data_IF_666927441574
#
_entry.id   IF_666927441574
#
_cell.length_a   1.000
_cell.length_b   1.000
_cell.length_c   1.000
_cell.angle_alpha   90.00
_cell.angle_beta   90.00
_cell.angle_gamma   90.00
#
_symmetry.space_group_name_H-M   'P 1'
#
loop_
_entity.id
_entity.type
_entity.pdbx_description
1 polymer ?
#
# COMPACT_ATOMS: atom_id res chain seq x y z
N UNK A 1 -23.79 -22.16 -13.51
CA UNK A 1 -23.31 -21.33 -12.73
C UNK A 1 -21.85 -21.83 -12.93
N UNK A 2 -21.23 -20.34 -13.27
CA UNK A 2 -19.32 -20.29 -13.53
C UNK A 2 -18.87 -20.38 -12.25
N UNK A 3 -17.59 -20.39 -12.08
CA UNK A 3 -17.03 -20.70 -11.01
C UNK A 3 -15.32 -20.06 -11.66
N UNK A 4 -15.29 -18.63 -10.86
CA UNK A 4 -13.65 -18.74 -11.83
C UNK A 4 -12.54 -18.71 -10.22
N UNK A 5 -11.39 -18.78 -10.42
CA UNK A 5 -10.25 -18.82 -10.07
C UNK A 5 -8.72 -18.56 -10.10
N UNK A 6 -8.83 -17.42 -9.29
CA UNK A 6 -7.69 -16.75 -9.84
C UNK A 6 -6.01 -17.17 -8.71
N UNK A 7 -5.00 -16.95 -9.28
CA UNK A 7 -3.99 -17.47 -8.29
C UNK A 7 -2.88 -16.37 -8.53
N UNK A 8 -2.83 -15.68 -7.12
CA UNK A 8 -1.21 -14.76 -7.28
C UNK A 8 -0.39 -15.29 -6.41
N UNK A 9 0.89 -14.53 -6.32
CA UNK A 9 1.81 -14.94 -5.19
C UNK A 9 1.67 -13.56 -3.90
N UNK A 10 1.75 -14.26 -2.83
CA UNK A 10 1.31 -13.09 -1.60
C UNK A 10 2.62 -13.09 -1.17
N UNK A 11 2.32 -11.22 -1.28
CA UNK A 11 3.51 -10.58 -0.25
C UNK A 11 2.80 -9.47 0.65
N UNK A 12 4.13 -8.67 1.34
CA UNK A 12 3.89 -7.58 2.12
C UNK A 12 3.69 -6.48 1.24
N UNK A 13 2.90 -5.83 1.49
CA UNK A 13 2.06 -4.07 1.04
C UNK A 13 3.30 -3.20 0.83
N UNK A 14 4.46 -3.41 1.90
CA UNK A 14 5.32 -2.45 1.48
C UNK A 14 6.07 -3.18 1.38
N UNK A 15 7.00 -4.03 0.66
CA UNK A 15 7.74 -5.19 -0.09
C UNK A 15 7.07 -5.91 -0.83
N UNK A 16 6.67 -5.13 -1.74
CA UNK A 16 6.32 -5.77 -2.84
C UNK A 16 6.49 -6.64 -4.64
N UNK A 17 7.80 -6.98 -4.20
CA UNK A 17 8.58 -7.03 -5.10
C UNK A 17 8.17 -8.47 -5.76
N UNK A 18 8.38 -9.41 -6.58
CA UNK A 18 7.87 -10.46 -6.68
C UNK A 18 6.45 -11.38 -6.82
N UNK A 19 5.61 -10.05 -5.54
CA UNK A 19 4.51 -10.56 -5.66
C UNK A 19 3.27 -10.47 -6.85
N UNK A 20 2.45 -11.34 -6.94
CA UNK A 20 1.00 -10.98 -8.04
C UNK A 20 -0.22 -10.75 -7.27
N UNK A 21 -0.55 -9.50 -7.25
CA UNK A 21 -1.91 -9.82 -6.86
C UNK A 21 -3.09 -10.69 -7.49
N UNK A 22 -3.50 -11.35 -7.16
CA UNK A 22 -4.72 -12.44 -7.60
C UNK A 22 -5.80 -11.59 -7.32
N UNK A 23 -6.41 -10.36 -7.02
CA UNK A 23 -7.51 -9.89 -7.65
C UNK A 23 -7.22 -8.87 -8.72
N UNK A 24 -6.32 -8.76 -9.14
CA UNK A 24 -6.01 -7.80 -10.12
C UNK A 24 -5.82 -8.86 -11.12
N UNK A 25 -5.38 -10.05 -11.21
CA UNK A 25 -5.23 -11.08 -12.68
C UNK A 25 -6.66 -11.99 -12.72
N UNK A 26 -7.71 -11.38 -11.76
CA UNK A 26 -8.82 -11.67 -11.91
C UNK A 26 -9.81 -11.16 -12.59
N UNK A 27 -9.68 -9.52 -12.02
CA UNK A 27 -10.41 -8.53 -12.73
C UNK A 27 -9.98 -8.30 -14.05
N UNK A 28 -8.75 -8.50 -14.36
CA UNK A 28 -8.14 -7.73 -15.72
C UNK A 28 -8.89 -9.29 -16.75
N UNK A 29 -8.80 -10.22 -16.18
CA UNK A 29 -9.69 -11.37 -17.29
C UNK A 29 -11.12 -11.45 -17.73
N UNK A 30 -11.75 -10.75 -16.38
CA UNK A 30 -13.07 -10.62 -16.62
C UNK A 30 -13.52 -9.16 -17.09
N UNK A 31 -12.54 -7.98 -16.97
CA UNK A 31 -13.06 -6.55 -17.24
C UNK A 31 -14.21 -6.34 -18.35
N UNK A 32 -13.63 -7.09 -19.92
CA UNK A 32 -14.15 -6.93 -21.30
C UNK A 32 -14.97 -7.96 -21.58
N UNK A 33 -15.26 -8.83 -20.66
CA UNK A 33 -16.37 -10.23 -21.09
C UNK A 33 -17.67 -8.95 -20.85
N UNK A 34 -18.22 -9.66 -22.41
CA UNK A 34 -19.93 -8.71 -22.39
C UNK A 34 -21.07 -9.69 -21.87
N UNK A 35 -20.68 -10.59 -20.42
CA UNK A 35 -21.90 -11.02 -20.30
C UNK A 35 -21.97 -10.32 -18.86
N UNK A 36 -21.15 -9.11 -18.61
CA UNK A 36 -21.71 -8.78 -17.31
C UNK A 36 -22.33 -7.36 -17.57
N UNK A 37 -23.27 -7.14 -16.51
CA UNK A 37 -23.30 -5.36 -16.53
C UNK A 37 -22.34 -4.41 -16.48
N UNK A 38 -23.16 -3.10 -17.00
CA UNK A 38 -21.81 -2.17 -16.91
C UNK A 38 -21.34 -2.04 -15.40
N UNK A 39 -22.45 -2.07 -14.67
CA UNK A 39 -21.92 -1.30 -13.33
C UNK A 39 -20.44 -2.71 -12.79
N UNK A 40 -20.73 -4.11 -13.26
CA UNK A 40 -19.90 -5.16 -12.55
C UNK A 40 -19.00 -5.00 -13.79
N UNK A 41 -18.67 -4.39 -14.77
CA UNK A 41 -17.32 -3.77 -15.55
C UNK A 41 -16.66 -2.97 -15.15
N UNK A 42 -17.47 -1.73 -14.64
CA UNK A 42 -16.94 -0.40 -14.06
C UNK A 42 -15.81 -0.78 -12.59
N UNK A 43 -16.63 -1.91 -11.96
CA UNK A 43 -15.84 -2.44 -10.80
C UNK A 43 -14.83 -3.12 -10.71
N UNK A 44 -14.89 -3.67 -12.24
CA UNK A 44 -13.74 -4.82 -12.58
C UNK A 44 -12.43 -3.90 -13.28
N UNK A 45 -12.96 -2.51 -13.65
CA UNK A 45 -12.01 -1.61 -14.38
C UNK A 45 -11.65 -0.26 -13.12
N UNK A 46 -12.10 -0.88 -12.09
CA UNK A 46 -11.64 0.08 -10.97
C UNK A 46 -10.40 -0.89 -10.19
N UNK A 47 -11.13 -2.31 -9.67
CA UNK A 47 -9.83 -3.04 -9.19
C UNK A 47 -8.77 -2.82 -10.24
N UNK A 48 -8.81 -2.67 -11.10
CA UNK A 48 -7.51 -3.29 -12.58
C UNK A 48 -6.89 -2.35 -12.08
N UNK A 49 -7.43 -0.91 -12.02
CA UNK A 49 -6.59 0.39 -11.76
C UNK A 49 -6.05 0.56 -10.46
N UNK A 50 -6.32 -0.10 -9.48
CA UNK A 50 -5.92 -0.13 -8.28
C UNK A 50 -4.77 -1.05 -7.65
N UNK A 51 -4.71 -1.86 -8.77
CA UNK A 51 -4.20 -2.92 -8.42
C UNK A 51 -2.98 -3.66 -9.84
N UNK A 52 -3.04 -2.89 -10.83
CA UNK A 52 -2.45 -3.11 -11.76
C UNK A 52 -1.19 -2.98 -11.66
N UNK A 53 -0.42 -2.49 -10.28
CA UNK A 53 1.05 -2.21 -9.76
C UNK A 53 0.56 -1.71 -8.06
N UNK A 54 1.81 -2.31 -7.63
CA UNK A 54 1.99 -1.65 -6.16
C UNK A 54 2.23 -0.50 -5.87
N UNK A 55 2.67 0.47 -6.72
CA UNK A 55 2.93 1.74 -6.72
C UNK A 55 2.34 2.95 -6.85
N UNK A 56 1.13 2.86 -7.28
CA UNK A 56 -0.41 3.61 -7.64
C UNK A 56 -0.26 4.12 -8.93
N UNK A 57 0.84 4.12 -9.94
CA UNK A 57 0.49 4.45 -11.62
C UNK A 57 -1.14 4.69 -11.43
N UNK A 58 -1.47 2.84 -12.09
CA UNK A 58 -2.95 2.89 -12.18
C UNK A 58 -3.51 4.20 -11.68
N UNK A 59 -3.72 3.87 -10.11
CA UNK A 59 -4.48 4.68 -9.16
C UNK A 59 -4.29 6.70 -9.31
N UNK A 60 -3.37 6.76 -10.12
CA UNK A 60 -2.93 7.97 -9.91
C UNK A 60 -2.51 8.60 -8.82
N UNK A 61 -1.48 8.04 -7.78
CA UNK A 61 -0.98 8.60 -6.55
C UNK A 61 0.75 8.34 -6.56
N UNK A 62 0.92 7.80 -7.37
CA UNK A 62 2.41 7.22 -7.50
C UNK A 62 3.42 8.96 -6.83
N UNK A 63 3.97 8.53 -6.10
CA UNK A 63 4.94 9.45 -5.68
C UNK A 63 6.08 8.89 -5.12
N UNK A 64 7.51 9.59 -5.05
CA UNK A 64 8.71 8.93 -4.32
C UNK A 64 9.45 10.23 -3.55
N UNK A 65 10.46 9.61 -3.08
CA UNK A 65 11.90 10.85 -2.48
C UNK A 65 12.69 9.84 -2.06
N UNK A 66 13.95 10.50 -1.88
CA UNK A 66 15.13 10.11 -1.60
C UNK A 66 15.53 10.11 -0.48
N UNK A 67 14.64 9.84 0.29
CA UNK A 67 14.71 9.67 2.04
C UNK A 67 13.98 7.99 2.20
N UNK A 68 12.79 7.96 1.58
CA UNK A 68 11.52 6.95 2.60
C UNK A 68 11.34 5.82 0.77
N UNK A 69 11.50 6.04 -0.50
CA UNK A 69 11.63 5.50 -1.99
C UNK A 69 10.11 5.74 -2.22
N UNK A 70 9.43 5.19 -3.16
CA UNK A 70 8.32 4.80 -3.49
C UNK A 70 7.27 4.60 -3.08
N UNK A 71 5.84 5.15 -2.98
CA UNK A 71 4.89 4.91 -2.38
C UNK A 71 4.29 3.95 -2.99
N UNK A 72 4.17 3.17 -1.98
CA UNK A 72 3.39 1.32 -1.99
C UNK A 72 1.88 1.18 -1.64
N UNK A 73 1.34 0.20 -2.12
CA UNK A 73 0.19 0.05 -1.65
C UNK A 73 -0.78 -0.69 -2.32
N UNK A 74 -1.86 -1.65 -2.29
CA UNK A 74 -2.42 -2.32 -2.64
C UNK A 74 -4.53 -2.07 -1.83
N UNK A 75 -5.26 -2.37 -2.99
CA UNK A 75 -6.26 -2.38 -2.47
C UNK A 75 -6.55 -4.33 -2.05
N UNK A 76 -6.43 -5.01 -1.32
CA UNK A 76 -6.00 -5.94 -0.68
C UNK A 76 -7.24 -6.73 0.14
N UNK A 77 -8.41 -5.81 0.29
CA UNK A 77 -9.34 -6.71 0.66
C UNK A 77 -10.64 -6.13 -0.29
N UNK A 78 -11.32 -6.96 -0.80
CA UNK A 78 -12.73 -6.87 -1.28
C UNK A 78 -13.46 -8.61 -0.90
N UNK A 79 -14.72 -8.01 -0.32
CA UNK A 79 -15.69 -9.28 0.17
C UNK A 79 -17.13 -8.52 -0.03
N UNK A 80 -17.75 -8.98 -1.05
CA UNK A 80 -19.55 -9.22 -1.22
C UNK A 80 -20.19 -9.60 -0.15
N UNK A 81 -20.96 -7.98 0.09
CA UNK A 81 -21.94 -8.10 1.00
C UNK A 81 -23.16 -7.84 0.86
N UNK A 82 -24.26 -8.44 1.23
CA UNK A 82 -25.46 -7.93 1.55
C UNK A 82 -26.35 -7.03 2.99
N UNK A 83 -27.02 -5.94 2.68
CA UNK A 83 -27.76 -5.47 3.61
C UNK A 83 -29.55 -4.89 3.08
N UNK A 84 -29.79 -5.81 3.72
CA UNK A 84 -31.54 -6.07 3.12
C UNK A 84 -31.25 -6.35 1.81
N UNK A 85 -32.13 -5.37 0.68
CA UNK A 85 -32.18 -5.52 -0.54
C UNK A 85 -30.83 -5.02 -1.55
N UNK A 86 -29.88 -4.39 -0.41
CA UNK A 86 -28.81 -3.60 -0.91
C UNK A 86 -27.87 -4.96 -1.61
N UNK A 87 -26.82 -4.87 -2.54
CA UNK A 87 -26.40 -5.33 -2.53
C UNK A 87 -24.66 -5.01 -3.00
N UNK A 88 -23.56 -5.24 -2.74
CA UNK A 88 -22.07 -4.14 -2.94
C UNK A 88 -20.83 -5.20 -2.74
N UNK A 89 -20.21 -4.36 -3.08
CA UNK A 89 -18.51 -5.04 -2.71
C UNK A 89 -18.03 -4.49 -1.93
N UNK A 90 -17.74 -4.38 -0.70
CA UNK A 90 -16.73 -3.69 0.38
C UNK A 90 -15.78 -3.99 0.26
N UNK A 91 -15.01 -2.98 0.04
CA UNK A 91 -13.38 -2.82 -0.42
C UNK A 91 -12.34 -1.91 0.85
N UNK A 92 -11.19 -2.39 1.16
CA UNK A 92 -9.91 -1.47 1.88
C UNK A 92 -9.09 -1.65 1.17
N UNK A 93 -8.31 -0.14 0.86
CA UNK A 93 -7.04 -0.30 0.30
C UNK A 93 -5.88 0.22 1.54
N UNK A 94 -4.53 -0.15 1.05
CA UNK A 94 -3.79 0.77 2.14
C UNK A 94 -2.20 0.95 1.51
N UNK A 95 -2.16 2.36 1.50
CA UNK A 95 -1.26 2.73 0.65
C UNK A 95 -0.24 3.36 2.16
N UNK A 96 1.14 3.85 1.24
CA UNK A 96 2.17 3.64 2.82
C UNK A 96 2.75 4.72 1.64
N UNK A 97 2.83 5.97 1.81
CA UNK A 97 3.26 7.22 1.17
C UNK A 97 5.00 8.01 1.74
N UNK A 98 5.37 8.76 0.80
CA UNK A 98 6.54 9.04 1.22
C UNK A 98 6.69 10.49 2.33
N UNK A 99 8.30 10.57 2.83
CA UNK A 99 8.41 11.48 4.09
C UNK A 99 7.69 12.80 3.28
N UNK A 100 8.46 12.57 2.30
CA UNK A 100 8.50 14.02 1.90
C UNK A 100 7.72 14.26 0.68
N UNK A 101 7.42 15.43 -0.43
CA UNK A 101 6.49 15.74 -1.69
C UNK A 101 5.24 15.09 -1.81
N UNK A 102 4.67 14.45 -0.80
CA UNK A 102 3.07 13.72 -0.60
C UNK A 102 2.43 13.89 0.39
N UNK A 103 0.79 14.39 0.54
CA UNK A 103 0.07 14.93 1.18
C UNK A 103 -0.43 13.81 1.76
N UNK A 104 -0.86 13.62 2.40
CA UNK A 104 -1.86 12.10 2.62
C UNK A 104 -3.41 12.05 2.32
N UNK A 105 -3.52 13.41 2.47
CA UNK A 105 -5.22 14.11 2.31
C UNK A 105 -5.27 14.48 0.61
N UNK A 106 -4.15 14.98 -0.03
CA UNK A 106 -4.22 15.06 -1.49
C UNK A 106 -4.83 13.65 -1.88
N UNK A 107 -3.49 12.67 -1.63
CA UNK A 107 -3.36 11.27 -2.07
C UNK A 107 -4.82 10.74 -2.08
N UNK A 108 -5.17 10.35 -0.60
CA UNK A 108 -6.69 10.45 -0.26
C UNK A 108 -7.82 11.02 -1.24
N UNK A 109 -7.49 12.26 -1.64
CA UNK A 109 -8.78 12.72 -2.56
C UNK A 109 -8.92 12.49 -3.85
N UNK A 110 -7.67 11.88 -4.23
CA UNK A 110 -7.49 11.72 -5.92
C UNK A 110 -7.60 10.13 -5.81
N UNK A 111 -7.95 9.34 -4.87
CA UNK A 111 -8.67 7.60 -4.41
C UNK A 111 -9.74 8.00 -4.54
N UNK A 112 -10.31 8.98 -3.49
CA UNK A 112 -12.07 9.32 -3.43
C UNK A 112 -12.06 9.31 -4.79
N UNK A 113 -11.86 10.66 -5.63
CA UNK A 113 -12.16 11.14 -7.11
C UNK A 113 -12.12 9.95 -8.15
N UNK A 114 -10.89 9.11 -7.82
CA UNK A 114 -11.33 7.75 -8.86
C UNK A 114 -12.22 7.50 -8.69
N UNK A 115 -12.47 6.73 -7.55
CA UNK A 115 -13.01 5.53 -6.66
C UNK A 115 -15.03 6.37 -7.38
N UNK A 116 -15.36 7.07 -7.26
CA UNK A 116 -16.55 8.32 -8.13
C UNK A 116 -16.48 7.61 -9.60
N UNK A 117 -15.32 7.89 -10.04
CA UNK A 117 -15.34 7.81 -11.61
C UNK A 117 -15.60 6.55 -11.54
N UNK A 118 -15.81 5.73 -11.08
CA UNK A 118 -16.28 4.28 -11.58
C UNK A 118 -17.74 3.76 -10.45
N UNK A 119 -18.23 4.66 -10.15
CA UNK A 119 -19.41 4.66 -9.17
C UNK A 119 -19.49 4.15 -8.15
N UNK A 120 -18.52 4.16 -7.29
CA UNK A 120 -17.61 3.34 -6.21
C UNK A 120 -18.02 5.08 -5.26
N UNK A 121 -18.23 4.43 -3.95
CA UNK A 121 -18.18 5.43 -2.59
C UNK A 121 -16.64 5.39 -2.26
N UNK A 122 -16.19 6.51 -1.68
CA UNK A 122 -15.34 6.04 -0.79
C UNK A 122 -15.10 7.07 0.44
N UNK A 123 -13.85 6.69 0.97
CA UNK A 123 -14.35 7.37 2.54
C UNK A 123 -12.57 7.15 2.81
N UNK A 124 -11.90 8.07 3.47
CA UNK A 124 -10.44 8.31 4.14
C UNK A 124 -10.72 7.81 5.14
N UNK A 125 -10.32 6.77 5.66
CA UNK A 125 -10.44 6.10 7.62
C UNK A 125 -9.79 6.20 8.34
N UNK A 126 -8.39 6.65 7.92
CA UNK A 126 -7.32 7.00 8.29
C UNK A 126 -6.60 7.44 7.41
N UNK A 127 -5.62 8.55 8.25
CA UNK A 127 -4.23 9.01 7.21
C UNK A 127 -3.18 9.31 8.66
N UNK A 128 -2.39 8.54 8.55
CA UNK A 128 -0.83 8.81 9.76
C UNK A 128 0.41 8.97 8.98
N UNK A 129 0.85 10.13 9.47
CA UNK A 129 2.10 10.55 8.49
C UNK A 129 3.28 9.84 8.73
N UNK A 130 3.72 9.70 7.48
CA UNK A 130 5.10 9.29 7.97
C UNK A 130 5.99 9.31 9.31
N UNK A 131 6.94 8.68 9.72
CA UNK A 131 8.07 8.75 10.98
C UNK A 131 9.37 8.48 10.58
N UNK A 132 9.97 9.67 10.91
CA UNK A 132 11.04 9.54 10.16
C UNK A 132 11.67 10.48 11.29
N UNK A 133 13.39 9.62 11.36
CA UNK A 133 14.01 10.26 12.68
C UNK A 133 16.01 10.12 11.71
N UNK A 134 16.29 11.08 12.04
CA UNK A 134 17.44 12.07 11.29
C UNK A 134 18.32 10.84 11.43
N UNK A 135 19.32 10.11 10.76
CA UNK A 135 20.21 9.41 10.94
C UNK A 135 21.24 9.73 11.43
N UNK A 136 21.33 11.22 11.64
CA UNK A 136 22.70 11.60 12.32
C UNK A 136 22.35 12.56 13.80
N UNK A 137 21.06 12.20 14.32
CA UNK A 137 20.41 11.97 15.61
C UNK A 137 21.07 11.25 16.54
N UNK A 138 21.49 11.72 18.06
CA UNK A 138 22.29 10.83 19.05
C UNK A 138 21.09 9.64 19.34
N UNK A 139 20.11 9.21 18.86
CA UNK A 139 19.37 7.95 18.85
C UNK A 139 19.96 6.90 17.94
N UNK A 140 20.14 7.84 16.80
CA UNK A 140 20.76 6.81 15.64
C UNK A 140 22.11 6.24 15.77
N UNK A 141 22.79 7.48 16.04
CA UNK A 141 24.00 6.86 16.32
C UNK A 141 24.51 6.12 17.08
N UNK A 142 23.81 6.01 18.76
CA UNK A 142 23.80 5.19 19.83
C UNK A 142 23.84 3.72 19.21
N UNK A 143 22.37 3.63 18.69
CA UNK A 143 22.28 2.42 18.38
C UNK A 143 23.23 1.48 17.25
N UNK A 144 23.61 2.27 16.42
CA UNK A 144 24.16 2.24 15.27
C UNK A 144 25.93 1.67 15.73
N UNK A 145 26.45 2.32 17.09
CA UNK A 145 27.70 2.47 17.73
C UNK A 145 27.47 1.30 18.12
N UNK A 146 26.76 0.71 19.25
CA UNK A 146 26.53 -0.13 19.62
C UNK A 146 26.41 -1.22 18.69
N UNK A 147 25.45 -1.34 17.87
CA UNK A 147 25.62 -2.80 16.19
C UNK A 147 27.28 -2.74 15.89
N UNK A 148 28.01 -1.75 15.62
CA UNK A 148 29.35 -2.03 15.40
C UNK A 148 30.04 -2.50 16.32
N UNK A 149 29.93 -2.09 17.29
CA UNK A 149 30.58 -2.84 18.32
C UNK A 149 30.52 -4.52 18.80
N UNK A 150 29.39 -4.71 18.83
CA UNK A 150 28.48 -5.91 19.12
C UNK A 150 29.30 -7.05 17.81
N UNK A 151 28.96 -6.43 16.50
CA UNK A 151 29.45 -7.01 15.33
C UNK A 151 30.05 -7.07 14.04
N UNK A 152 30.89 -6.11 14.80
CA UNK A 152 32.16 -5.95 14.00
C UNK A 152 32.14 -5.50 12.42
N UNK A 153 30.50 -4.98 12.18
CA UNK A 153 30.02 -4.82 11.25
C UNK A 153 29.97 -3.16 10.75
N UNK A 154 30.21 -2.81 9.75
CA UNK A 154 29.79 -1.72 9.07
C UNK A 154 28.90 -1.15 8.39
N UNK A 155 27.30 -1.22 9.09
CA UNK A 155 25.83 -0.76 8.42
C UNK A 155 25.55 0.24 8.76
N UNK A 156 24.24 0.98 7.75
CA UNK A 156 23.73 1.96 7.13
C UNK A 156 22.08 2.17 7.87
N UNK A 157 21.52 3.18 9.07
CA UNK A 157 19.86 3.01 8.92
C UNK A 157 19.27 3.41 7.50
N UNK A 158 18.36 2.44 7.54
CA UNK A 158 17.82 2.25 6.67
C UNK A 158 16.09 2.54 6.47
N UNK A 159 15.13 3.17 5.67
CA UNK A 159 13.98 3.57 5.89
C UNK A 159 13.02 2.52 5.51
N UNK A 160 11.90 1.88 6.04
CA UNK A 160 11.12 0.94 5.12
C UNK A 160 9.69 1.09 5.05
N UNK A 161 9.05 0.49 4.40
CA UNK A 161 7.84 1.14 4.73
C UNK A 161 6.43 0.33 5.26
N UNK A 162 7.27 -0.09 6.24
CA UNK A 162 6.42 -0.38 7.30
C UNK A 162 6.20 0.10 8.45
N UNK A 163 5.36 0.44 9.27
CA UNK A 163 4.79 1.01 10.42
C UNK A 163 5.03 0.10 11.38
N UNK A 164 6.03 0.88 12.53
CA UNK A 164 6.70 -0.15 13.88
C UNK A 164 6.38 0.76 15.12
N UNK A 165 6.62 0.32 15.95
CA UNK A 165 5.88 0.94 17.23
C UNK A 165 6.68 1.83 18.01
N UNK A 166 8.17 2.46 17.22
CA UNK A 166 9.07 3.27 17.32
C UNK A 166 8.05 4.36 16.96
N UNK A 167 7.02 4.54 15.95
CA UNK A 167 6.45 6.30 15.95
C UNK A 167 5.63 6.71 16.50
N UNK A 168 5.73 5.28 17.70
CA UNK A 168 4.31 6.18 18.78
C UNK A 168 5.21 6.47 20.05
N UNK A 169 6.35 6.76 19.88
CA UNK A 169 7.76 6.96 21.27
C UNK A 169 8.25 8.32 20.34
N UNK A 170 8.78 9.36 20.77
CA UNK A 170 9.53 10.35 20.72
C UNK A 170 10.80 9.69 20.54
N UNK A 171 11.41 10.12 19.78
CA UNK A 171 12.89 9.81 19.10
C UNK A 171 13.21 8.53 19.36
N UNK A 172 12.36 7.41 18.61
CA UNK A 172 12.71 6.12 19.43
C UNK A 172 12.62 5.75 17.45
N UNK A 173 13.78 4.06 17.51
CA UNK A 173 14.02 3.64 15.92
C UNK A 173 13.48 2.12 16.32
N UNK A 174 13.41 1.96 15.09
CA UNK A 174 13.44 0.11 15.28
C UNK A 174 14.66 -0.20 15.01
N UNK A 175 15.31 -1.26 15.99
CA UNK A 175 16.12 -1.78 15.95
C UNK A 175 15.94 -3.56 15.77
N UNK A 176 16.70 -4.47 14.99
CA UNK A 176 16.00 -5.92 15.03
C UNK A 176 16.99 -6.23 13.88
N UNK A 177 16.56 -7.82 13.75
CA UNK A 177 16.82 -8.57 12.76
C UNK A 177 16.09 -8.95 11.13
N UNK A 178 16.07 -7.66 10.65
CA UNK A 178 15.98 -7.12 9.57
C UNK A 178 17.24 -6.78 8.82
N UNK A 179 17.81 -7.45 8.02
CA UNK A 179 19.13 -7.05 7.44
C UNK A 179 18.56 -6.09 5.77
N UNK A 180 19.16 -5.15 5.63
CA UNK A 180 19.62 -4.92 4.09
C UNK A 180 19.98 -6.22 3.44
N UNK A 181 18.46 -6.52 2.05
CA UNK A 181 19.25 -7.35 1.32
C UNK A 181 18.99 -7.04 0.07
#
# INVERSE_FOLDING_TARGET
>A
SLKVKALGIGGHVGFPEGSIHALYVLTEALKDLEFFQEEDRRLFQFLCRMNGDFYGNGAGIACEDELSGALCGALNIARYQEDGSKKYVWMQSDHRYPITGAVGAELGERLVHLAGLYGCKAVIKKDEKPYYLDPESDTVKTVMSAYRTVTGKDSRPFTMSGGTYARKLPNAVSYGMSLET
#
